data_IF_472895822856
#
_entry.id   IF_472895822856
#
_cell.length_a   1.000
_cell.length_b   1.000
_cell.length_c   1.000
_cell.angle_alpha   90.00
_cell.angle_beta   90.00
_cell.angle_gamma   90.00
#
_symmetry.space_group_name_H-M   'P 1'
#
loop_
_entity.id
_entity.type
_entity.pdbx_description
1 polymer ?
#
# COMPACT_ATOMS: atom_id res chain seq x y z
N UNK A 1 26.08 17.80 4.51
CA UNK A 1 25.62 17.65 5.59
C UNK A 1 24.12 16.38 5.01
N UNK A 2 24.23 15.61 6.53
CA UNK A 2 23.15 15.07 6.51
C UNK A 2 22.36 15.25 7.13
N UNK A 3 21.28 16.13 6.27
CA UNK A 3 19.95 16.32 7.10
C UNK A 3 19.21 15.05 7.48
N UNK A 4 20.06 14.42 8.11
CA UNK A 4 18.61 12.93 8.67
C UNK A 4 17.39 13.71 9.49
N UNK A 5 16.71 14.78 8.73
CA UNK A 5 15.05 14.87 9.40
C UNK A 5 15.03 13.53 10.22
N UNK A 6 14.43 13.54 11.49
CA UNK A 6 14.38 12.47 12.24
C UNK A 6 12.49 12.44 12.00
N UNK A 7 12.17 11.07 11.27
CA UNK A 7 10.88 11.25 11.12
C UNK A 7 10.12 10.58 12.24
N UNK A 8 9.33 11.66 12.70
CA UNK A 8 8.71 12.16 13.70
C UNK A 8 7.72 10.75 13.60
N UNK A 9 7.88 9.55 14.93
CA UNK A 9 6.65 8.64 14.51
C UNK A 9 4.95 8.72 14.78
N UNK A 10 4.06 8.34 14.17
CA UNK A 10 2.97 8.91 14.19
C UNK A 10 2.02 8.14 15.59
N UNK A 11 1.28 9.13 15.90
CA UNK A 11 0.82 8.57 17.52
C UNK A 11 -0.29 7.57 17.17
N UNK A 12 -0.63 6.21 17.94
CA UNK A 12 -1.87 5.53 17.87
C UNK A 12 -2.55 5.56 17.33
N UNK A 13 -3.37 6.86 17.59
CA UNK A 13 -4.62 7.17 17.68
C UNK A 13 -4.86 7.77 16.24
N UNK A 14 -4.04 8.67 16.01
CA UNK A 14 -4.18 8.76 14.14
C UNK A 14 -3.66 7.92 13.39
N UNK A 15 -3.12 7.01 14.08
CA UNK A 15 -2.48 5.79 12.89
C UNK A 15 -4.38 5.12 12.54
N UNK A 16 -5.01 4.79 13.52
CA UNK A 16 -6.27 4.12 13.47
C UNK A 16 -7.20 4.74 13.33
N UNK A 17 -7.14 6.09 12.70
CA UNK A 17 -7.59 6.65 12.11
C UNK A 17 -7.30 6.95 10.61
N UNK A 18 -6.32 6.54 10.45
CA UNK A 18 -5.85 6.09 8.91
C UNK A 18 -6.53 4.82 8.14
N UNK A 19 -5.88 3.96 9.14
CA UNK A 19 -6.56 2.78 8.91
C UNK A 19 -8.04 2.42 8.16
N UNK A 20 -8.88 3.17 9.48
CA UNK A 20 -10.29 3.12 9.45
C UNK A 20 -10.44 3.73 7.62
N UNK A 21 -10.08 5.19 7.27
CA UNK A 21 -9.88 5.57 6.60
C UNK A 21 -9.84 5.17 4.75
N UNK A 22 -8.93 4.00 4.93
CA UNK A 22 -8.46 3.43 3.70
C UNK A 22 -9.30 2.73 2.91
N UNK A 23 -9.36 2.82 1.86
CA UNK A 23 -10.04 1.83 0.84
C UNK A 23 -9.41 0.46 0.87
N UNK A 24 -10.27 -0.55 1.23
CA UNK A 24 -9.66 -1.78 1.33
C UNK A 24 -10.55 -2.45 -0.08
N UNK A 25 -10.16 -3.16 -0.96
CA UNK A 25 -10.74 -3.95 -2.11
C UNK A 25 -10.03 -5.32 -1.55
N UNK A 26 -11.25 -6.28 -1.17
CA UNK A 26 -11.24 -7.62 -0.66
C UNK A 26 -11.30 -8.68 -2.21
N UNK A 27 -10.64 -9.83 -1.74
CA UNK A 27 -11.62 -10.89 -2.88
C UNK A 27 -10.66 -10.85 -4.32
N UNK A 28 -9.40 -10.19 -4.30
CA UNK A 28 -9.20 -10.10 -5.81
C UNK A 28 -9.02 -11.31 -6.41
N UNK A 29 -9.35 -11.37 -7.55
CA UNK A 29 -8.98 -12.26 -8.60
C UNK A 29 -8.37 -12.30 -9.98
N UNK A 30 -7.66 -11.10 -9.40
CA UNK A 30 -6.81 -10.46 -10.51
C UNK A 30 -5.35 -11.31 -10.60
N UNK A 31 -4.66 -11.56 -11.50
CA UNK A 31 -3.32 -12.56 -12.00
C UNK A 31 -2.29 -11.80 -12.14
N UNK A 32 -2.35 -10.24 -12.28
CA UNK A 32 -1.07 -9.25 -12.75
C UNK A 32 -1.28 -8.03 -11.68
N UNK A 33 -0.26 -7.95 -11.12
CA UNK A 33 -0.24 -6.66 -10.11
C UNK A 33 -0.62 -5.32 -11.15
N UNK A 34 -0.75 -4.99 -12.32
CA UNK A 34 -1.74 -4.41 -12.72
C UNK A 34 -3.04 -4.21 -12.50
N UNK A 35 -3.65 -5.76 -12.79
CA UNK A 35 -4.83 -5.55 -12.31
C UNK A 35 -5.49 -5.22 -11.21
N UNK A 36 -4.77 -5.36 -10.07
CA UNK A 36 -4.56 -5.24 -9.19
C UNK A 36 -4.87 -3.88 -8.50
N UNK A 37 -3.19 -3.42 -8.49
CA UNK A 37 -3.24 -1.59 -8.74
C UNK A 37 -4.21 -0.98 -9.44
N UNK A 38 -4.85 -1.19 -10.05
CA UNK A 38 -6.42 -0.68 -11.51
C UNK A 38 -7.65 -0.78 -10.12
N UNK A 39 -7.88 -2.10 -9.83
CA UNK A 39 -8.78 -2.19 -8.49
C UNK A 39 -9.14 -1.28 -7.18
N UNK A 40 -7.53 -1.20 -6.79
CA UNK A 40 -7.57 -0.49 -5.27
C UNK A 40 -6.93 1.10 -6.15
N UNK A 41 -6.98 1.50 -7.15
CA UNK A 41 -6.42 2.78 -7.55
C UNK A 41 -8.02 3.34 -7.83
N UNK A 42 -8.52 2.60 -8.28
CA UNK A 42 -10.27 2.53 -8.42
C UNK A 42 -10.89 3.50 -7.43
N UNK A 43 -10.98 2.35 -6.56
CA UNK A 43 -11.36 2.45 -5.09
C UNK A 43 -11.02 3.86 -4.70
N UNK A 44 -9.80 4.09 -4.52
CA UNK A 44 -8.92 5.45 -4.13
C UNK A 44 -9.48 6.83 -4.62
N UNK A 45 -9.88 6.63 -6.21
CA UNK A 45 -10.28 7.72 -6.72
C UNK A 45 -11.89 8.08 -6.41
N UNK A 46 -12.14 6.97 -6.39
CA UNK A 46 -14.24 7.15 -6.19
C UNK A 46 -13.98 7.97 -4.91
N UNK A 47 -13.52 7.28 -3.62
CA UNK A 47 -13.24 7.83 -2.08
C UNK A 47 -13.07 9.66 -2.26
N UNK A 48 -12.23 9.29 -2.79
CA UNK A 48 -11.32 11.31 -3.02
C UNK A 48 -11.92 12.14 -4.29
N UNK A 49 -12.88 11.70 -4.90
CA UNK A 49 -13.44 12.51 -6.16
C UNK A 49 -12.37 12.81 -7.18
N UNK A 50 -11.92 11.84 -7.45
CA UNK A 50 -10.64 12.20 -8.30
C UNK A 50 -11.31 11.75 -9.40
N UNK A 51 -10.62 12.95 -10.87
CA UNK A 51 -11.25 12.20 -11.68
C UNK A 51 -10.92 10.96 -13.02
N UNK A 52 -11.58 9.71 -12.79
CA UNK A 52 -11.48 8.88 -13.40
C UNK A 52 -11.22 8.74 -14.36
N UNK A 53 -10.88 9.61 -15.54
CA UNK A 53 -10.19 9.59 -16.70
C UNK A 53 -8.96 9.94 -16.98
N UNK A 54 -8.42 10.27 -15.43
CA UNK A 54 -6.84 10.44 -15.06
C UNK A 54 -6.61 9.06 -14.85
N UNK A 55 -7.54 7.30 -14.22
CA UNK A 55 -7.22 6.56 -13.87
C UNK A 55 -6.23 5.75 -14.10
N UNK A 56 -6.44 5.41 -15.52
CA UNK A 56 -5.14 5.02 -16.60
C UNK A 56 -3.85 5.56 -16.64
N UNK A 57 -3.62 6.72 -16.55
CA UNK A 57 -2.15 7.24 -16.66
C UNK A 57 -1.58 7.20 -14.88
N UNK A 58 -2.64 7.08 -14.23
CA UNK A 58 -2.12 6.56 -12.76
C UNK A 58 -1.80 5.20 -12.54
N UNK A 59 -1.89 4.35 -13.12
CA UNK A 59 -1.78 3.03 -13.09
C UNK A 59 -0.65 2.83 -13.74
N UNK A 60 -0.49 3.31 -14.81
CA UNK A 60 0.53 2.78 -15.75
C UNK A 60 1.98 3.77 -15.12
N UNK A 61 1.75 4.69 -14.28
CA UNK A 61 2.94 5.84 -13.45
C UNK A 61 3.26 4.92 -12.69
N UNK A 62 2.37 4.18 -11.82
CA UNK A 62 2.28 3.23 -10.35
C UNK A 62 3.14 1.90 -10.78
N UNK A 63 2.85 1.30 -12.34
CA UNK A 63 3.51 -0.24 -12.56
C UNK A 63 4.90 0.30 -13.51
N UNK A 64 4.76 1.26 -13.95
CA UNK A 64 6.34 1.72 -14.05
C UNK A 64 7.20 2.43 -13.63
N UNK A 65 6.99 2.89 -12.81
CA UNK A 65 7.77 3.12 -11.02
C UNK A 65 8.02 1.73 -10.66
N UNK A 66 7.78 1.32 -10.13
CA UNK A 66 7.91 -0.26 -9.60
C UNK A 66 8.20 -1.11 -9.95
N UNK A 67 8.08 -0.90 -11.40
CA UNK A 67 9.50 -1.54 -12.24
C UNK A 67 10.96 -1.73 -12.11
N UNK A 68 10.74 0.05 -11.71
CA UNK A 68 12.25 0.91 -11.91
C UNK A 68 13.03 0.57 -10.54
N UNK A 69 12.39 0.82 -9.69
CA UNK A 69 12.63 0.52 -8.39
C UNK A 69 12.29 -0.75 -8.07
N UNK A 70 13.53 -1.67 -7.33
CA UNK A 70 13.77 -3.17 -7.45
C UNK A 70 12.42 -3.59 -6.54
N UNK A 71 11.53 -4.49 -7.00
CA UNK A 71 10.61 -5.27 -7.03
C UNK A 71 9.66 -4.71 -6.10
N UNK A 72 8.68 -3.33 -6.45
CA UNK A 72 7.56 -3.25 -5.60
C UNK A 72 7.73 -3.15 -4.32
N UNK A 73 8.84 -2.46 -4.12
CA UNK A 73 9.52 -2.64 -2.63
C UNK A 73 8.50 -4.16 -1.98
N UNK A 74 8.50 -5.12 -2.58
CA UNK A 74 7.79 -6.64 -1.90
C UNK A 74 8.87 -7.24 -0.86
N UNK A 75 8.21 -7.49 -0.35
CA UNK A 75 8.80 -8.75 1.01
C UNK A 75 7.59 -9.82 1.87
N UNK A 76 8.14 -10.43 2.17
CA UNK A 76 7.22 -11.57 2.97
C UNK A 76 5.63 -11.91 2.70
N UNK A 77 5.24 -11.47 1.17
CA UNK A 77 4.37 -11.40 0.51
C UNK A 77 3.24 -10.35 0.40
N UNK A 78 4.03 -8.74 0.62
CA UNK A 78 3.36 -7.33 0.91
C UNK A 78 4.05 -6.62 -0.30
N UNK A 79 3.44 -5.77 -1.01
CA UNK A 79 3.97 -5.08 -2.01
C UNK A 79 3.67 -3.45 -1.68
N UNK A 80 4.38 -2.98 -1.51
CA UNK A 80 3.92 -1.55 -1.79
C UNK A 80 4.34 -0.70 -3.13
N UNK A 81 3.72 -1.07 -3.99
CA UNK A 81 3.90 -0.11 -5.36
C UNK A 81 2.84 1.46 -5.00
N UNK A 82 4.25 2.62 -5.76
CA UNK A 82 3.80 3.54 -5.43
C UNK A 82 4.03 4.72 -6.44
N UNK A 83 3.23 5.76 -6.53
CA UNK A 83 3.48 6.73 -7.56
C UNK A 83 3.29 8.23 -7.48
N UNK A 84 3.25 9.06 -7.79
CA UNK A 84 3.54 10.54 -7.76
C UNK A 84 2.49 11.17 -8.51
N UNK A 85 1.81 11.57 -8.38
CA UNK A 85 0.81 12.77 -8.50
C UNK A 85 0.85 14.23 -8.43
N UNK A 86 1.33 15.16 -9.53
CA UNK A 86 1.47 16.67 -8.81
C UNK A 86 0.53 17.24 -8.51
N UNK A 87 -0.07 18.29 -7.08
CA UNK A 87 -1.14 19.04 -6.84
C UNK A 87 -1.99 17.96 -5.74
N UNK A 88 -1.07 16.94 -5.13
CA UNK A 88 -2.02 16.43 -4.05
C UNK A 88 -1.82 17.12 -2.97
N UNK A 89 -3.04 17.22 -1.74
CA UNK A 89 -2.38 18.02 -0.93
C UNK A 89 -2.01 16.78 0.25
N UNK A 90 -2.66 15.49 0.00
CA UNK A 90 -2.42 14.68 1.11
C UNK A 90 -1.65 13.18 0.15
N UNK A 91 -1.26 12.24 1.45
CA UNK A 91 -1.15 11.37 0.35
C UNK A 91 -2.63 10.62 0.14
N UNK A 92 -2.51 9.44 -0.63
CA UNK A 92 -3.37 8.70 -1.22
C UNK A 92 -3.20 7.25 -0.89
N UNK A 93 -4.44 6.12 0.21
CA UNK A 93 -3.73 5.12 0.04
C UNK A 93 -4.68 4.42 -0.13
N UNK A 94 -4.44 2.95 -0.76
CA UNK A 94 -5.41 1.86 -0.85
C UNK A 94 -5.09 0.60 -0.77
N UNK A 95 -5.58 -0.55 -0.06
CA UNK A 95 -4.70 -1.61 0.15
C UNK A 95 -5.71 -3.05 -0.54
N UNK A 96 -5.08 -3.61 -1.45
CA UNK A 96 -5.80 -4.91 -2.40
C UNK A 96 -5.39 -5.76 -1.45
N UNK A 97 -6.16 -7.22 -1.15
CA UNK A 97 -6.24 -8.27 -0.78
C UNK A 97 -6.33 -9.15 -1.99
N UNK A 98 -5.71 -10.20 -2.32
CA UNK A 98 -6.11 -10.85 -3.03
C UNK A 98 -7.04 -12.47 -2.33
N UNK A 99 -7.81 -12.81 -3.29
CA UNK A 99 -8.75 -14.24 -3.07
C UNK A 99 -7.55 -14.70 -2.20
N UNK A 100 -8.25 -15.14 -0.82
CA UNK A 100 -8.04 -16.75 -0.33
C UNK A 100 -6.85 -17.69 -1.39
N UNK A 101 -5.73 -18.10 -1.09
CA UNK A 101 -4.66 -19.20 -1.75
C UNK A 101 -4.68 -18.96 -3.03
N UNK A 102 -4.93 -17.48 -3.18
CA UNK A 102 -4.06 -16.32 -4.54
C UNK A 102 -2.64 -15.97 -4.10
N UNK A 103 -1.60 -15.74 -5.17
CA UNK A 103 -0.93 -14.67 -4.87
C UNK A 103 -0.34 -14.18 -6.36
N UNK A 104 0.86 -13.38 -6.25
CA UNK A 104 1.60 -12.58 -7.25
C UNK A 104 2.68 -12.67 -7.33
N UNK A 105 3.44 -13.18 -8.24
CA UNK A 105 4.43 -13.15 -8.34
C UNK A 105 5.23 -11.79 -8.61
N UNK A 106 6.13 -10.77 -8.16
CA UNK A 106 6.21 -9.18 -8.60
C UNK A 106 7.69 -9.42 -8.28
N UNK A 107 8.29 -10.42 -8.47
CA UNK A 107 9.98 -10.56 -8.20
C UNK A 107 10.10 -10.02 -7.19
N UNK A 108 9.74 -10.22 -5.77
CA UNK A 108 10.48 -9.48 -4.65
C UNK A 108 11.76 -9.92 -4.70
N UNK A 109 12.22 -9.05 -3.27
CA UNK A 109 13.47 -9.36 -2.82
C UNK A 109 13.76 -10.28 -1.84
N UNK A 110 12.83 -11.36 -1.58
CA UNK A 110 13.27 -12.19 -0.87
C UNK A 110 12.01 -13.73 -1.67
N UNK A 111 11.80 -13.68 -2.84
CA UNK A 111 11.29 -14.81 -3.82
C UNK A 111 9.89 -14.81 -3.10
N UNK A 112 9.27 -14.28 -1.92
CA UNK A 112 8.24 -14.19 -1.58
C UNK A 112 7.09 -14.04 -2.37
N UNK A 113 6.27 -14.70 -3.13
CA UNK A 113 4.90 -14.33 -3.73
C UNK A 113 3.43 -13.24 -3.43
N UNK A 114 3.06 -11.93 -3.57
CA UNK A 114 2.23 -11.15 -2.75
C UNK A 114 1.00 -11.58 -3.25
N UNK A 115 0.38 -11.05 -1.59
CA UNK A 115 -0.88 -11.50 -1.10
C UNK A 115 -1.66 -10.13 -1.13
N UNK A 116 -0.91 -8.89 -0.60
CA UNK A 116 -1.23 -7.69 -0.31
C UNK A 116 -0.78 -6.97 -0.92
N UNK A 117 -1.34 -6.15 -1.14
CA UNK A 117 -0.61 -4.91 -2.01
C UNK A 117 -1.05 -3.18 -1.11
N UNK A 118 0.01 -2.78 -0.93
CA UNK A 118 -0.40 -1.25 0.15
C UNK A 118 0.36 -0.28 -1.35
N UNK A 119 -1.16 0.04 -2.01
CA UNK A 119 -1.03 0.90 -2.91
C UNK A 119 -0.68 2.86 -2.79
N UNK A 120 0.24 3.27 -2.68
CA UNK A 120 0.59 4.78 -2.53
C UNK A 120 0.54 5.68 -3.61
N UNK A 121 -0.46 6.58 -3.63
CA UNK A 121 0.20 8.15 -4.25
C UNK A 121 -0.04 9.26 -4.05
N UNK A 122 1.31 9.76 -3.64
CA UNK A 122 2.10 11.13 -3.03
C UNK A 122 2.16 11.98 -3.94
N UNK A 123 2.40 13.64 -3.86
CA UNK A 123 2.75 14.27 -4.78
C UNK A 123 4.07 14.32 -5.04
N UNK A 124 5.14 13.87 -4.07
CA UNK A 124 6.84 14.00 -4.06
C UNK A 124 7.25 12.85 -3.32
N UNK A 125 8.50 12.52 -3.34
CA UNK A 125 9.04 11.44 -2.81
C UNK A 125 9.00 12.45 -1.01
N UNK A 126 9.39 13.28 -1.15
CA UNK A 126 9.61 14.55 0.00
C UNK A 126 8.06 14.84 0.91
N UNK A 127 6.79 14.36 0.33
CA UNK A 127 5.42 14.82 0.82
C UNK A 127 5.69 14.45 2.29
N UNK A 128 5.48 15.31 2.98
CA UNK A 128 4.71 15.07 4.43
C UNK A 128 3.83 14.10 4.81
N UNK A 129 3.89 12.89 5.31
CA UNK A 129 3.21 12.03 5.85
C UNK A 129 3.55 10.52 4.92
N UNK A 130 4.34 10.44 3.54
CA UNK A 130 4.72 9.54 3.45
C UNK A 130 5.72 8.80 4.28
N UNK A 131 6.47 9.22 4.57
CA UNK A 131 7.74 8.71 5.41
C UNK A 131 6.87 8.60 6.71
N UNK A 132 6.06 8.81 7.10
CA UNK A 132 5.42 8.63 8.79
C UNK A 132 4.74 7.53 8.73
N UNK A 133 3.90 7.28 7.33
CA UNK A 133 3.01 6.04 6.71
C UNK A 133 3.65 5.34 6.78
N UNK A 134 5.17 5.05 6.12
CA UNK A 134 6.01 3.54 5.77
C UNK A 134 6.13 3.43 6.54
N UNK A 135 7.23 4.30 7.37
CA UNK A 135 7.60 3.74 9.01
C UNK A 135 6.49 3.21 10.21
N UNK A 136 5.51 3.74 10.14
CA UNK A 136 4.34 3.00 10.95
C UNK A 136 4.10 1.64 10.65
N UNK A 137 3.75 1.53 9.23
CA UNK A 137 3.32 0.38 8.31
C UNK A 137 4.58 -0.46 8.71
N UNK A 138 5.53 -0.39 8.81
CA UNK A 138 7.28 -1.31 8.80
C UNK A 138 7.26 -1.54 10.45
N UNK A 139 6.54 -0.86 11.04
CA UNK A 139 6.54 -0.89 12.98
C UNK A 139 5.68 -1.94 12.79
N UNK A 140 4.55 -1.97 12.03
CA UNK A 140 3.42 -2.63 12.52
C UNK A 140 3.47 -4.26 11.85
N UNK A 141 4.10 -4.51 10.70
CA UNK A 141 4.78 -5.42 10.13
C UNK A 141 5.44 -6.35 10.51
N UNK A 142 6.31 -5.53 11.13
CA UNK A 142 7.43 -6.21 12.17
C UNK A 142 7.17 -6.93 13.33
N UNK A 143 6.23 -6.08 14.04
CA UNK A 143 5.73 -6.35 15.43
C UNK A 143 5.18 -7.84 15.68
N UNK A 144 4.87 -8.49 16.64
CA UNK A 144 4.13 -9.57 17.34
C UNK A 144 3.97 -10.73 16.21
N UNK A 145 4.94 -11.19 15.29
CA UNK A 145 4.75 -11.87 14.44
C UNK A 145 3.59 -11.87 13.08
N UNK A 146 3.08 -10.76 12.93
CA UNK A 146 1.92 -10.01 12.03
C UNK A 146 2.29 -10.72 10.62
N UNK A 147 3.62 -10.60 10.20
CA UNK A 147 3.62 -10.90 9.21
C UNK A 147 3.37 -12.92 8.48
N UNK A 148 3.50 -13.69 9.74
CA UNK A 148 2.85 -14.93 9.68
C UNK A 148 1.72 -15.32 9.25
N UNK A 149 0.95 -13.86 9.65
CA UNK A 149 -0.68 -13.73 9.49
C UNK A 149 -1.24 -13.34 9.03
N UNK A 150 -0.44 -12.92 7.86
CA UNK A 150 -1.04 -12.22 6.74
C UNK A 150 -1.46 -12.89 5.68
N UNK A 151 -0.62 -13.71 5.43
CA UNK A 151 -1.09 -15.06 4.71
C UNK A 151 -2.83 -15.29 4.43
N UNK A 152 -3.21 -15.76 6.09
CA UNK A 152 -4.40 -15.76 6.32
C UNK A 152 -5.53 -14.60 6.20
N UNK A 153 -5.15 -13.38 6.21
CA UNK A 153 -6.27 -12.57 5.97
C UNK A 153 -6.76 -12.37 4.73
N UNK A 154 -8.23 -11.84 4.14
CA UNK A 154 -9.11 -12.26 3.51
C UNK A 154 -10.07 -11.26 3.15
N UNK A 155 -10.37 -10.78 4.71
CA UNK A 155 -11.52 -9.22 4.64
C UNK A 155 -10.81 -8.71 5.34
N UNK A 156 -11.78 -7.44 5.10
CA UNK A 156 -11.68 -5.77 5.40
C UNK A 156 -11.24 -6.25 7.45
N UNK A 157 -12.10 -6.78 8.15
CA UNK A 157 -12.01 -6.98 9.33
C UNK A 157 -10.41 -7.12 9.86
N UNK A 158 -9.90 -8.65 9.01
CA UNK A 158 -9.08 -9.19 9.61
C UNK A 158 -7.42 -8.31 9.25
N UNK A 159 -7.45 -7.47 8.24
CA UNK A 159 -6.83 -6.29 7.95
C UNK A 159 -6.62 -5.56 9.01
N UNK A 160 -7.75 -4.78 9.24
CA UNK A 160 -8.17 -3.66 10.25
C UNK A 160 -7.36 -4.38 11.60
N UNK A 161 -7.97 -5.46 11.98
CA UNK A 161 -7.31 -5.85 13.39
C UNK A 161 -5.87 -6.44 13.56
N UNK A 162 -5.33 -6.74 12.19
CA UNK A 162 -3.68 -6.64 12.01
C UNK A 162 -2.88 -5.73 12.53
N UNK A 163 -3.58 -4.25 11.56
CA UNK A 163 -3.00 -2.90 11.46
C UNK A 163 -3.19 -2.24 12.71
N UNK A 164 -4.20 -2.63 13.30
CA UNK A 164 -4.46 -2.11 15.04
C UNK A 164 -4.34 -2.61 16.15
N UNK A 165 -3.31 -3.61 15.82
CA UNK A 165 -2.78 -4.27 16.83
C UNK A 165 -1.47 -3.85 17.41
N UNK A 166 -1.26 -3.39 18.43
CA UNK A 166 0.48 -3.16 18.58
C UNK A 166 0.64 -4.05 19.84
#
# INVERSE_FOLDING_TARGET
MNDTKKVIPMDDAEWQKIVKSIPIVCDIAETTAEGVVRQVLKAVFEKNGLPMDKLDAMVSTVIAHSKRDISFSAVHGIAIPHGYMSGLEKLLVGIGVLRHGRSIDVNSIDGSKTHIFFVIVCSSPNQAGYRQFLAQLCKCLISNGIISRLASVSTRNDLEALLSSH
#
